data_IF_845465804234
#
_entry.id   IF_845465804234
#
_cell.length_a   1.000
_cell.length_b   1.000
_cell.length_c   1.000
_cell.angle_alpha   90.00
_cell.angle_beta   90.00
_cell.angle_gamma   90.00
#
_symmetry.space_group_name_H-M   'P 1'
#
loop_
_entity.id
_entity.type
_entity.pdbx_description
1 polymer ?
#
# COMPACT_ATOMS: atom_id res chain seq x y z
N UNK A 1 -19.34 13.02 -53.50
CA UNK A 1 -19.26 14.45 -51.75
C UNK A 1 -19.96 13.82 -50.72
N UNK A 2 -20.69 13.01 -50.59
CA UNK A 2 -21.14 11.88 -49.25
C UNK A 2 -20.10 11.35 -48.65
N UNK A 3 -19.28 10.28 -49.23
CA UNK A 3 -18.49 9.58 -48.83
C UNK A 3 -17.13 10.13 -48.32
N UNK A 4 -16.74 11.35 -48.94
CA UNK A 4 -15.94 12.03 -48.31
C UNK A 4 -15.75 12.70 -47.04
N UNK A 5 -17.54 13.44 -46.94
CA UNK A 5 -18.20 13.99 -46.17
C UNK A 5 -18.17 12.69 -44.50
N UNK A 6 -18.56 11.85 -44.68
CA UNK A 6 -18.86 10.65 -43.64
C UNK A 6 -17.25 10.00 -43.39
N UNK A 7 -16.44 10.00 -44.39
CA UNK A 7 -14.96 9.87 -44.07
C UNK A 7 -14.00 10.67 -43.07
N UNK A 8 -14.79 12.26 -43.43
CA UNK A 8 -13.96 13.45 -42.36
C UNK A 8 -14.48 13.53 -40.80
N UNK A 9 -16.13 12.89 -41.17
CA UNK A 9 -16.67 12.87 -39.63
C UNK A 9 -16.18 12.06 -39.01
N UNK A 10 -15.84 10.75 -39.60
CA UNK A 10 -15.28 9.63 -38.54
C UNK A 10 -14.01 9.89 -38.69
N UNK A 11 -13.31 10.43 -39.48
CA UNK A 11 -11.78 11.29 -39.00
C UNK A 11 -11.77 12.30 -37.43
N UNK A 12 -12.59 13.11 -37.61
CA UNK A 12 -12.85 13.94 -36.56
C UNK A 12 -13.63 13.09 -34.78
N UNK A 13 -14.50 11.92 -35.43
CA UNK A 13 -15.07 11.40 -34.16
C UNK A 13 -13.65 10.56 -33.51
N UNK A 14 -12.77 10.14 -34.36
CA UNK A 14 -11.60 9.37 -34.11
C UNK A 14 -10.66 10.44 -33.25
N UNK A 15 -10.03 11.64 -33.48
CA UNK A 15 -9.58 12.39 -33.10
C UNK A 15 -10.36 12.42 -31.75
N UNK A 16 -11.45 13.23 -31.34
CA UNK A 16 -11.95 13.25 -30.46
C UNK A 16 -11.61 12.52 -29.44
N UNK A 17 -12.46 11.42 -29.58
CA UNK A 17 -12.26 9.99 -28.85
C UNK A 17 -10.97 9.16 -28.33
N UNK A 18 -9.84 10.02 -29.27
CA UNK A 18 -8.27 9.56 -29.11
C UNK A 18 -8.29 10.88 -27.76
N UNK A 19 -7.91 12.45 -28.12
CA UNK A 19 -8.24 13.43 -26.99
C UNK A 19 -8.92 13.07 -25.62
N UNK A 20 -10.09 12.08 -25.81
CA UNK A 20 -10.72 12.05 -24.56
C UNK A 20 -9.78 10.94 -23.48
N UNK A 21 -9.15 10.10 -24.40
CA UNK A 21 -8.93 8.60 -24.22
C UNK A 21 -7.70 9.31 -23.48
N UNK A 22 -6.71 10.44 -24.15
CA UNK A 22 -5.75 10.92 -23.30
C UNK A 22 -5.79 11.67 -22.29
N UNK A 23 -7.10 12.90 -22.74
CA UNK A 23 -7.23 13.30 -21.07
C UNK A 23 -7.47 12.33 -20.08
N UNK A 24 -8.73 11.25 -20.15
CA UNK A 24 -8.41 10.52 -19.33
C UNK A 24 -7.79 9.88 -18.62
N UNK A 25 -6.50 9.42 -19.44
CA UNK A 25 -5.03 8.91 -19.11
C UNK A 25 -4.25 9.69 -18.29
N UNK A 26 -4.06 11.06 -18.65
CA UNK A 26 -3.55 12.34 -17.65
C UNK A 26 -4.02 12.19 -16.48
N UNK A 27 -5.60 12.01 -16.38
CA UNK A 27 -6.34 12.76 -15.64
C UNK A 27 -5.87 11.42 -14.20
N UNK A 28 -5.81 10.15 -14.67
CA UNK A 28 -5.46 8.63 -13.47
C UNK A 28 -3.88 9.03 -13.90
N UNK A 29 -3.29 8.96 -14.68
CA UNK A 29 -1.75 9.46 -13.88
C UNK A 29 -1.29 10.58 -12.47
N UNK A 30 -2.02 11.64 -13.16
CA UNK A 30 -2.33 12.22 -12.04
C UNK A 30 -3.14 11.86 -10.46
N UNK A 31 -3.97 11.33 -10.58
CA UNK A 31 -4.38 10.69 -9.51
C UNK A 31 -3.61 9.19 -8.98
N UNK A 32 -2.93 8.45 -10.07
CA UNK A 32 -2.15 7.38 -10.09
C UNK A 32 -0.82 7.29 -10.17
N UNK A 33 -0.29 8.25 -9.06
CA UNK A 33 1.50 8.86 -9.96
C UNK A 33 2.29 7.68 -9.90
N UNK A 34 1.89 6.84 -8.68
CA UNK A 34 2.81 5.71 -8.33
C UNK A 34 2.68 4.53 -9.49
N UNK A 35 2.18 4.31 -9.74
CA UNK A 35 1.20 3.33 -11.02
C UNK A 35 2.67 3.71 -11.90
N UNK A 36 3.05 4.93 -11.93
CA UNK A 36 4.04 5.12 -13.50
C UNK A 36 5.01 5.86 -13.12
N UNK A 37 5.53 5.40 -11.57
CA UNK A 37 6.87 5.95 -11.05
C UNK A 37 7.73 4.90 -10.77
N UNK A 38 9.16 4.54 -11.07
CA UNK A 38 10.17 3.80 -10.55
C UNK A 38 9.62 3.59 -8.87
N UNK A 39 9.77 2.28 -8.44
CA UNK A 39 9.42 1.76 -6.89
C UNK A 39 10.60 2.95 -6.45
N UNK A 40 9.86 3.08 -5.23
CA UNK A 40 10.98 3.92 -4.78
C UNK A 40 11.36 2.74 -3.34
N UNK A 41 12.45 2.83 -3.06
CA UNK A 41 13.38 2.48 -1.42
C UNK A 41 13.68 2.97 -0.69
N UNK A 42 12.81 2.57 0.28
CA UNK A 42 13.46 3.71 1.75
C UNK A 42 14.42 2.75 2.41
N UNK A 43 15.19 3.89 2.61
CA UNK A 43 16.43 3.47 3.34
C UNK A 43 16.67 3.48 4.59
N UNK A 44 16.19 4.67 5.23
CA UNK A 44 16.09 5.34 6.19
C UNK A 44 14.98 5.14 6.78
N UNK A 45 15.13 4.38 8.20
CA UNK A 45 13.46 4.25 8.83
C UNK A 45 13.05 5.72 9.84
N UNK A 46 12.07 6.20 9.80
CA UNK A 46 11.13 7.23 10.93
C UNK A 46 11.98 6.98 12.11
N UNK A 47 12.10 7.46 12.78
CA UNK A 47 12.24 7.61 14.46
C UNK A 47 11.06 7.31 14.61
N UNK A 48 10.88 6.22 16.10
CA UNK A 48 10.06 5.74 16.40
C UNK A 48 9.15 6.91 17.64
N UNK A 49 8.44 7.39 17.91
CA UNK A 49 7.08 7.97 18.86
C UNK A 49 7.81 7.43 20.10
N UNK A 50 8.58 8.06 21.25
CA UNK A 50 8.14 7.25 22.63
C UNK A 50 7.42 6.95 23.10
N UNK A 51 6.03 6.67 22.79
CA UNK A 51 4.88 5.87 23.41
C UNK A 51 4.76 4.57 22.57
N UNK A 52 5.61 4.11 21.99
CA UNK A 52 6.24 3.10 21.15
C UNK A 52 7.43 2.38 21.49
N UNK A 53 8.84 3.24 21.89
CA UNK A 53 9.75 3.12 22.59
C UNK A 53 9.61 2.63 24.13
N UNK A 54 8.43 3.24 24.94
CA UNK A 54 8.76 3.09 26.49
C UNK A 54 7.96 2.03 26.58
N UNK A 55 7.09 1.22 25.33
CA UNK A 55 6.40 0.07 25.59
C UNK A 55 4.97 -0.15 26.88
N UNK A 56 4.52 0.69 27.16
CA UNK A 56 3.61 1.21 28.18
C UNK A 56 1.95 1.04 28.32
N UNK A 57 1.41 0.95 26.74
CA UNK A 57 0.15 0.91 26.33
C UNK A 57 0.11 -0.80 26.56
N UNK A 58 -1.12 -1.03 26.38
CA UNK A 58 -1.95 -2.14 26.33
C UNK A 58 -1.24 -2.95 24.86
N UNK A 59 -0.94 -2.24 23.55
CA UNK A 59 -0.54 -2.97 22.89
C UNK A 59 0.09 -1.85 21.78
N UNK A 60 1.12 -1.89 21.03
CA UNK A 60 1.69 -1.39 19.96
C UNK A 60 1.76 -1.63 18.54
N UNK A 61 1.02 -0.81 17.89
CA UNK A 61 0.43 -1.20 16.33
C UNK A 61 1.14 -0.13 15.25
N UNK A 62 1.58 -0.68 14.26
CA UNK A 62 2.34 -0.43 13.24
C UNK A 62 1.05 -0.53 11.55
N UNK A 63 0.74 0.88 11.48
CA UNK A 63 0.17 0.90 10.30
C UNK A 63 0.62 1.38 9.13
N UNK A 64 0.63 0.60 8.16
CA UNK A 64 1.69 0.41 6.67
C UNK A 64 0.84 0.59 5.78
N UNK A 65 0.93 1.87 5.01
CA UNK A 65 -0.09 2.39 3.94
C UNK A 65 0.71 2.46 2.29
N UNK A 66 2.31 2.08 2.55
CA UNK A 66 3.13 2.91 1.23
C UNK A 66 2.42 1.98 -0.13
N UNK A 67 2.50 2.48 -1.05
CA UNK A 67 1.45 1.85 -2.21
C UNK A 67 2.67 2.04 -3.18
N UNK A 68 3.02 1.31 -4.74
CA UNK A 68 3.77 1.35 -6.04
C UNK A 68 2.48 0.95 -7.05
N UNK A 69 1.33 -0.03 -6.02
CA UNK A 69 0.51 -0.09 -7.08
C UNK A 69 -0.65 0.94 -6.60
N UNK A 70 -2.09 0.55 -7.47
CA UNK A 70 -3.33 1.45 -7.50
C UNK A 70 -3.31 1.92 -5.45
N UNK A 71 -3.80 3.25 -5.28
CA UNK A 71 -3.43 3.85 -4.23
C UNK A 71 -5.47 3.98 -4.17
N UNK A 72 -5.79 3.54 -2.97
CA UNK A 72 -6.70 3.27 -2.56
C UNK A 72 -7.14 4.66 -1.55
N UNK A 73 -6.70 5.96 -1.92
CA UNK A 73 -6.89 6.88 -1.75
C UNK A 73 -7.93 7.19 0.17
N UNK A 74 -9.16 7.47 -0.59
CA UNK A 74 -10.29 7.07 0.32
C UNK A 74 -10.00 6.65 1.89
N UNK A 75 -10.23 4.97 1.47
CA UNK A 75 -9.74 3.97 2.23
C UNK A 75 -8.79 3.71 3.03
N UNK A 76 -7.69 3.99 2.68
CA UNK A 76 -6.88 4.66 3.38
C UNK A 76 -6.66 5.44 4.73
N UNK A 77 -7.04 6.90 4.09
CA UNK A 77 -7.73 7.60 4.91
C UNK A 77 -8.84 7.21 6.44
N UNK A 78 -9.99 7.01 5.65
CA UNK A 78 -10.63 6.06 6.54
C UNK A 78 -10.34 5.37 7.72
N UNK A 79 -9.30 4.34 7.08
CA UNK A 79 -8.62 3.49 7.93
C UNK A 79 -7.70 3.48 8.83
N UNK A 80 -6.51 4.93 8.63
CA UNK A 80 -6.20 5.33 9.23
C UNK A 80 -6.65 5.95 10.38
N UNK A 81 -7.79 7.31 10.23
CA UNK A 81 -8.93 7.72 10.73
C UNK A 81 -9.56 6.36 12.28
N UNK A 82 -9.99 5.61 11.55
CA UNK A 82 -10.75 3.91 12.13
C UNK A 82 -9.49 3.66 13.36
N UNK A 83 -8.33 3.20 13.24
CA UNK A 83 -7.14 2.62 13.80
C UNK A 83 -7.14 3.90 15.01
N UNK A 84 -6.74 5.56 14.61
CA UNK A 84 -6.24 6.18 15.20
C UNK A 84 -8.14 6.53 16.89
N UNK A 85 -8.93 6.27 16.17
CA UNK A 85 -10.02 6.22 17.24
C UNK A 85 -9.95 4.88 18.12
N UNK A 86 -9.89 3.65 17.55
CA UNK A 86 -9.78 2.52 18.05
C UNK A 86 -8.31 2.89 18.76
N UNK A 87 -7.22 2.93 18.99
CA UNK A 87 -5.95 2.64 19.69
C UNK A 87 -6.62 3.81 20.96
N UNK A 88 -7.31 4.89 20.53
CA UNK A 88 -7.62 5.77 21.97
C UNK A 88 -8.59 5.07 23.05
N UNK A 89 -9.76 4.19 22.31
CA UNK A 89 -10.53 3.45 22.98
C UNK A 89 -10.00 1.92 23.86
N UNK A 90 -8.81 1.15 23.09
CA UNK A 90 -8.30 0.49 23.69
C UNK A 90 -7.05 0.66 24.26
N UNK A 91 -6.43 1.71 24.97
CA UNK A 91 -4.85 1.93 25.22
C UNK A 91 -3.99 1.53 24.35
N UNK A 92 -3.69 1.34 22.83
CA UNK A 92 -3.02 1.32 22.22
C UNK A 92 -1.91 2.62 21.76
N UNK A 93 -0.49 2.11 21.87
CA UNK A 93 0.11 3.25 20.74
C UNK A 93 -0.04 2.64 19.76
N UNK A 94 0.25 3.51 18.63
CA UNK A 94 0.14 3.32 17.51
C UNK A 94 0.93 4.11 16.49
N UNK A 95 1.66 3.81 15.12
CA UNK A 95 2.39 4.35 14.00
C UNK A 95 1.66 4.28 12.43
N UNK A 96 1.47 5.60 12.16
CA UNK A 96 1.23 5.49 10.72
C UNK A 96 2.57 5.76 9.98
N UNK A 97 2.47 4.86 9.01
CA UNK A 97 4.14 5.45 8.18
C UNK A 97 3.53 4.73 6.37
N UNK A 98 3.87 5.53 5.52
CA UNK A 98 4.53 4.60 4.67
C UNK A 98 6.25 4.37 4.17
N UNK A 99 6.60 4.45 4.79
CA UNK A 99 8.33 4.32 5.09
C UNK A 99 8.29 2.85 5.14
N UNK A 100 9.12 2.36 4.25
CA UNK A 100 8.92 0.29 4.05
C UNK A 100 10.49 0.69 5.09
N UNK A 101 11.40 1.50 5.68
CA UNK A 101 12.99 1.22 6.20
C UNK A 101 11.91 0.51 7.87
N UNK A 102 11.15 0.98 8.36
CA UNK A 102 10.73 0.35 9.47
C UNK A 102 10.55 -1.09 9.59
N UNK A 103 10.47 -1.65 8.44
CA UNK A 103 10.86 -3.58 8.36
C UNK A 103 11.67 -3.67 8.46
N UNK A 104 12.66 -3.24 9.83
CA UNK A 104 14.15 -4.41 10.44
C UNK A 104 13.61 -5.06 11.58
N UNK A 105 14.64 -5.63 11.91
CA UNK A 105 13.95 -6.61 13.36
C UNK A 105 13.83 -6.09 14.36
N UNK A 106 14.95 -5.38 14.57
CA UNK A 106 15.37 -4.55 15.94
C UNK A 106 14.14 -3.22 15.44
N UNK A 107 13.34 -3.06 14.70
CA UNK A 107 12.16 -1.69 14.69
C UNK A 107 10.77 -2.82 15.22
N UNK A 108 10.79 -3.44 14.25
CA UNK A 108 9.88 -4.73 14.01
C UNK A 108 9.50 -5.20 16.08
N UNK A 109 10.83 -5.31 16.54
CA UNK A 109 10.46 -5.77 17.45
C UNK A 109 9.56 -5.11 19.08
N UNK A 110 9.88 -3.53 18.59
CA UNK A 110 8.77 -3.16 19.54
C UNK A 110 7.18 -2.98 18.88
N UNK A 111 6.82 -3.49 17.94
CA UNK A 111 5.33 -3.98 17.37
C UNK A 111 4.71 -4.83 17.88
N UNK A 112 3.15 -5.18 18.25
CA UNK A 112 2.76 -5.92 18.89
C UNK A 112 2.06 -6.94 17.31
N UNK A 113 1.84 -5.79 16.72
CA UNK A 113 0.63 -5.96 15.42
C UNK A 113 1.56 -5.29 14.57
N UNK A 114 1.42 -5.54 13.20
CA UNK A 114 1.81 -4.65 11.84
C UNK A 114 0.12 -5.11 10.99
N UNK A 115 0.03 -3.97 10.56
CA UNK A 115 -1.81 -3.84 9.88
C UNK A 115 -0.97 -3.49 8.22
N UNK A 116 -1.34 -4.02 7.50
CA UNK A 116 -0.57 -3.58 5.57
C UNK A 116 -2.24 -2.70 5.78
N UNK A 117 -2.51 -1.56 5.38
CA UNK A 117 -4.20 -0.77 5.41
C UNK A 117 -3.67 -0.65 3.67
N UNK A 118 -4.40 -1.08 2.91
CA UNK A 118 -4.54 -1.26 1.39
C UNK A 118 -2.98 -0.91 0.72
N UNK A 119 -1.84 -1.78 1.27
CA UNK A 119 -0.35 -2.28 0.71
C UNK A 119 -0.20 -2.62 -0.54
N UNK A 120 -0.23 -2.29 -1.79
CA UNK A 120 0.46 -2.69 -2.87
C UNK A 120 1.29 -2.34 -3.34
N UNK A 121 1.86 -3.41 -4.26
CA UNK A 121 2.50 -2.97 -5.19
C UNK A 121 4.35 -3.84 -4.63
N UNK A 122 5.41 -3.63 -5.23
CA UNK A 122 6.63 -4.41 -4.58
C UNK A 122 6.71 -3.44 -3.35
N UNK A 123 6.70 -3.63 -2.58
CA UNK A 123 7.09 -2.77 -1.22
C UNK A 123 8.29 -2.41 -0.57
N UNK A 124 8.62 -3.77 -0.37
CA UNK A 124 9.80 -4.30 0.79
C UNK A 124 11.17 -4.91 0.21
N UNK A 125 12.34 -4.42 -0.03
CA UNK A 125 13.04 -5.26 0.20
C UNK A 125 13.43 -6.48 0.15
N UNK A 126 14.31 -7.16 -0.27
CA UNK A 126 14.85 -8.63 0.41
C UNK A 126 14.40 -8.86 1.77
N UNK A 127 15.41 -7.92 2.01
CA UNK A 127 15.83 -8.04 3.69
C UNK A 127 14.63 -7.38 4.48
N UNK A 128 13.75 -6.37 4.34
CA UNK A 128 12.65 -5.90 4.69
C UNK A 128 11.67 -7.34 4.92
N UNK A 129 11.28 -7.56 3.61
CA UNK A 129 10.28 -9.14 3.23
C UNK A 129 11.02 -10.04 4.51
N UNK A 130 12.49 -10.34 4.40
CA UNK A 130 12.97 -11.35 5.56
C UNK A 130 12.91 -11.17 7.20
N UNK A 131 12.39 -9.81 7.49
CA UNK A 131 12.60 -9.11 8.85
C UNK A 131 10.85 -9.52 9.24
N UNK A 132 10.24 -8.76 8.14
CA UNK A 132 8.67 -9.38 8.29
C UNK A 132 7.86 -10.87 8.03
N UNK A 133 8.51 -11.60 7.83
CA UNK A 133 8.73 -12.94 7.46
C UNK A 133 8.48 -13.52 9.14
N UNK A 134 10.16 -12.86 9.37
CA UNK A 134 10.56 -13.83 10.76
C UNK A 134 9.46 -12.79 11.55
N UNK A 135 9.24 -11.55 11.59
CA UNK A 135 8.13 -11.08 12.87
C UNK A 135 7.14 -11.76 12.84
N UNK A 136 6.24 -12.00 11.76
CA UNK A 136 4.97 -13.63 11.94
C UNK A 136 5.80 -14.95 12.03
N UNK A 137 6.92 -15.08 11.90
CA UNK A 137 6.69 -16.47 12.71
C UNK A 137 7.28 -16.58 13.37
N UNK A 138 7.76 -15.36 14.20
CA UNK A 138 7.76 -15.24 15.67
C UNK A 138 6.59 -15.17 16.57
N UNK A 139 5.31 -14.83 16.05
CA UNK A 139 4.18 -14.82 17.00
C UNK A 139 3.77 -13.11 16.54
N UNK A 140 3.81 -12.25 15.59
CA UNK A 140 3.74 -11.05 15.91
C UNK A 140 2.52 -11.05 14.70
N UNK A 141 1.64 -10.07 15.10
CA UNK A 141 0.54 -9.94 14.49
C UNK A 141 0.19 -9.58 12.98
N UNK A 142 -0.63 -10.22 12.17
CA UNK A 142 -0.21 -9.31 11.17
C UNK A 142 -2.67 -9.13 10.83
N UNK A 143 -2.62 -7.66 10.34
CA UNK A 143 -3.53 -7.38 9.46
C UNK A 143 -3.60 -6.86 7.78
N UNK A 144 -4.00 -7.44 7.16
CA UNK A 144 -3.93 -7.89 5.73
C UNK A 144 -5.40 -6.44 5.48
N UNK A 145 -5.25 -5.72 4.88
CA UNK A 145 -6.66 -5.21 4.68
C UNK A 145 -6.48 -4.71 3.19
N UNK A 146 -7.56 -5.18 2.37
CA UNK A 146 -7.94 -5.35 1.02
C UNK A 146 -6.23 -5.45 -0.15
N UNK A 147 -6.23 -4.23 -0.81
CA UNK A 147 -5.05 -4.18 -1.50
C UNK A 147 -3.90 -4.97 -1.06
N UNK A 148 -3.52 -5.15 0.45
CA UNK A 148 -2.91 -6.26 0.99
C UNK A 148 -2.68 -7.48 0.22
N UNK A 149 -3.67 -8.50 0.21
CA UNK A 149 -3.73 -9.56 -0.76
C UNK A 149 -4.30 -9.27 -2.30
N UNK A 150 -3.75 -8.49 -3.06
CA UNK A 150 -4.08 -8.20 -4.29
C UNK A 150 -2.95 -9.63 -4.97
N UNK A 151 -2.66 -9.17 -5.79
CA UNK A 151 -1.73 -9.87 -6.88
C UNK A 151 -0.53 -9.14 -7.13
N UNK A 152 -0.29 -8.32 -6.72
CA UNK A 152 0.90 -7.47 -6.58
C UNK A 152 1.84 -7.84 -5.82
N UNK A 153 1.81 -8.44 -4.87
CA UNK A 153 2.65 -9.44 -3.82
C UNK A 153 3.16 -11.32 -4.25
N UNK A 154 2.73 -10.90 -5.24
CA UNK A 154 3.09 -12.54 -6.02
C UNK A 154 3.96 -12.75 -6.32
N UNK A 155 5.07 -12.17 -6.57
CA UNK A 155 6.66 -12.47 -6.85
C UNK A 155 7.42 -12.90 -5.40
N UNK A 156 6.69 -12.59 -4.00
CA UNK A 156 7.15 -12.82 -2.74
C UNK A 156 5.76 -14.20 -2.31
N UNK A 157 6.58 -15.59 -2.99
CA UNK A 157 5.71 -16.50 -2.76
C UNK A 157 5.63 -17.08 -1.29
N UNK A 158 5.99 -16.62 -0.30
CA UNK A 158 6.01 -17.20 1.06
C UNK A 158 4.71 -15.75 1.53
N UNK A 159 5.03 -15.12 1.39
CA UNK A 159 3.59 -14.01 1.49
C UNK A 159 2.20 -14.46 0.80
N UNK A 160 2.24 -14.76 -0.20
CA UNK A 160 1.45 -15.47 -0.92
C UNK A 160 0.83 -16.90 -0.18
N UNK A 161 1.67 -18.07 -0.25
CA UNK A 161 1.37 -18.87 0.34
C UNK A 161 1.18 -19.26 1.70
N UNK A 162 1.82 -18.52 2.83
CA UNK A 162 1.66 -18.69 4.00
C UNK A 162 1.20 -17.80 4.92
N UNK A 163 0.80 -16.37 3.96
CA UNK A 163 0.11 -15.20 5.34
C UNK A 163 -0.99 -15.67 4.14
N UNK A 164 -1.75 -15.01 3.09
CA UNK A 164 -2.67 -14.39 2.28
C UNK A 164 -3.09 -16.22 1.88
N UNK A 165 -2.49 -16.56 1.63
CA UNK A 165 -3.03 -18.74 1.06
C UNK A 165 -4.45 -18.37 0.19
N UNK A 166 -4.06 -17.51 -0.64
CA UNK A 166 -5.04 -17.14 -1.87
C UNK A 166 -4.41 -17.07 -2.81
N UNK A 167 -4.59 -16.64 -4.34
CA UNK A 167 -4.37 -16.38 -5.39
C UNK A 167 -5.60 -15.73 -6.39
N UNK A 168 -5.49 -14.17 -6.34
CA UNK A 168 -6.37 -13.47 -7.12
C UNK A 168 -5.83 -12.93 -8.49
N UNK A 169 -6.35 -13.65 -9.38
CA UNK A 169 -6.08 -13.57 -10.59
C UNK A 169 -6.89 -12.23 -11.81
#
# INVERSE_FOLDING_TARGET
MKVFRWLLFIAFMVLVLGFLAKSKLEDFKLDQPQMFSEPVVDQFAPALPESIIARQSAANILVFSKTHGYRHHDAIIAANAMFTSIAKQQDWSLVHTENAAIFASDLLAYFDVVVWNNATGPLLTSQQRQAFKEFLEQGGGFVGIHAAGDASHSDWQWYQQQVIRANFT
#
